data_IF_256233136512
#
_entry.id   IF_256233136512
#
_cell.length_a   1.000
_cell.length_b   1.000
_cell.length_c   1.000
_cell.angle_alpha   90.00
_cell.angle_beta   90.00
_cell.angle_gamma   90.00
#
_symmetry.space_group_name_H-M   'P 1'
#
loop_
_entity.id
_entity.type
_entity.pdbx_description
1 polymer ?
#
# COMPACT_ATOMS: atom_id res chain seq x y z
N UNK A 1 -8.41 -5.52 -8.38
CA UNK A 1 -7.46 -4.09 -7.22
C UNK A 1 -6.11 -4.01 -7.70
N UNK A 2 -6.15 -2.63 -7.28
CA UNK A 2 -4.59 -2.27 -7.26
C UNK A 2 -3.70 -2.75 -6.11
N UNK A 3 -2.70 -2.95 -7.19
CA UNK A 3 -1.87 -2.99 -5.82
C UNK A 3 -0.24 -2.42 -5.61
N UNK A 4 0.77 -1.10 -4.66
CA UNK A 4 1.40 -1.23 -5.27
C UNK A 4 2.55 -2.26 -5.22
N UNK A 5 3.79 -1.78 -6.12
CA UNK A 5 4.59 -3.04 -6.03
C UNK A 5 5.46 -3.24 -4.93
N UNK A 6 5.52 -2.25 -3.58
CA UNK A 6 5.69 -2.65 -2.40
C UNK A 6 5.40 -3.23 -1.42
N UNK A 7 4.08 -3.26 -1.58
CA UNK A 7 3.55 -3.78 -0.92
C UNK A 7 3.03 -5.08 -1.47
N UNK A 8 3.02 -5.87 -2.82
CA UNK A 8 3.29 -6.86 -2.71
C UNK A 8 4.69 -7.44 -2.50
N UNK A 9 5.81 -6.82 -2.38
CA UNK A 9 7.20 -6.90 -1.97
C UNK A 9 6.91 -7.50 -0.58
N UNK A 10 6.56 -7.00 0.73
CA UNK A 10 6.29 -6.98 1.73
C UNK A 10 5.61 -8.43 2.19
N UNK A 11 4.22 -8.11 1.68
CA UNK A 11 3.26 -9.78 1.05
C UNK A 11 3.85 -11.14 0.74
N UNK A 12 4.91 -10.80 -0.10
CA UNK A 12 5.80 -11.91 -0.25
C UNK A 12 6.55 -12.18 1.04
N UNK A 13 6.90 -11.69 1.54
CA UNK A 13 7.74 -11.71 2.79
C UNK A 13 7.21 -12.34 3.96
N UNK A 14 6.34 -11.51 4.06
CA UNK A 14 5.47 -12.14 5.36
C UNK A 14 4.96 -13.39 5.14
N UNK A 15 3.98 -13.82 3.89
CA UNK A 15 3.60 -15.09 3.33
C UNK A 15 5.05 -16.10 3.70
N UNK A 16 6.38 -16.03 3.05
CA UNK A 16 7.38 -16.78 3.24
C UNK A 16 7.73 -16.99 4.99
N UNK A 17 7.64 -15.72 5.54
CA UNK A 17 7.94 -16.05 6.82
C UNK A 17 7.06 -16.14 7.74
N UNK A 18 5.91 -16.73 7.66
CA UNK A 18 4.34 -16.84 8.75
C UNK A 18 3.88 -17.70 8.10
N UNK A 19 3.37 -17.65 6.82
CA UNK A 19 2.28 -18.97 6.28
C UNK A 19 2.73 -20.13 5.33
N UNK A 20 4.17 -19.88 4.43
CA UNK A 20 5.14 -21.25 3.45
C UNK A 20 4.80 -20.55 2.31
N UNK A 21 5.50 -21.67 1.40
CA UNK A 21 5.59 -21.19 0.00
C UNK A 21 4.13 -21.71 -0.08
N UNK A 22 3.17 -22.11 0.16
CA UNK A 22 2.02 -22.54 -0.85
C UNK A 22 1.44 -21.23 -0.71
N UNK A 23 1.20 -20.67 0.37
CA UNK A 23 0.15 -19.38 0.47
C UNK A 23 0.62 -17.97 -0.64
N UNK A 24 2.13 -18.23 -0.64
CA UNK A 24 3.15 -17.70 -1.85
C UNK A 24 2.24 -17.71 -3.06
N UNK A 25 2.77 -18.90 -3.12
CA UNK A 25 2.27 -19.89 -4.87
C UNK A 25 0.99 -19.15 -4.86
N UNK A 26 -0.26 -19.09 -4.26
CA UNK A 26 -1.43 -18.72 -4.33
C UNK A 26 -1.93 -17.10 -5.01
N UNK A 27 -0.61 -16.18 -3.90
CA UNK A 27 -0.55 -14.95 -4.04
C UNK A 27 -0.13 -14.29 -5.54
N UNK A 28 1.02 -15.24 -5.85
CA UNK A 28 1.39 -15.28 -7.21
C UNK A 28 0.51 -15.50 -8.28
N UNK A 29 -0.50 -16.31 -8.15
CA UNK A 29 -1.59 -16.78 -8.80
C UNK A 29 -2.60 -15.68 -9.15
N UNK A 30 -2.96 -15.24 -8.13
CA UNK A 30 -4.16 -13.96 -7.94
C UNK A 30 -3.06 -12.88 -8.82
N UNK A 31 -1.48 -12.64 -8.73
CA UNK A 31 -1.44 -11.71 -9.42
C UNK A 31 -1.62 -11.76 -11.36
N UNK A 32 -1.18 -13.39 -11.44
CA UNK A 32 -1.18 -13.81 -12.56
C UNK A 32 -1.92 -13.80 -13.58
N UNK A 33 -3.51 -13.85 -12.78
CA UNK A 33 -4.93 -14.17 -13.13
C UNK A 33 -5.17 -12.75 -13.07
N UNK A 34 -4.84 -11.37 -13.10
CA UNK A 34 -5.09 -10.01 -12.70
C UNK A 34 -6.13 -10.16 -11.53
N UNK A 35 -6.52 -10.73 -10.97
CA UNK A 35 -7.41 -10.27 -9.45
C UNK A 35 -6.69 -9.28 -8.75
N UNK A 36 -5.17 -9.35 -8.19
CA UNK A 36 -4.50 -8.15 -7.90
C UNK A 36 -3.72 -7.39 -9.36
N UNK A 37 -3.89 -6.31 -9.24
CA UNK A 37 -3.10 -5.60 -10.65
C UNK A 37 -1.83 -4.63 -10.12
N UNK A 38 -0.63 -5.26 -10.00
CA UNK A 38 0.38 -4.56 -9.76
C UNK A 38 0.34 -3.16 -10.35
N UNK A 39 0.38 -1.88 -9.28
CA UNK A 39 0.86 -0.48 -9.69
C UNK A 39 2.38 -0.36 -9.42
N UNK A 40 2.76 -0.08 -10.12
CA UNK A 40 4.67 0.54 -10.09
C UNK A 40 4.49 1.77 -9.37
N UNK A 41 5.38 1.85 -8.46
CA UNK A 41 6.03 3.34 -8.10
C UNK A 41 6.61 4.45 -8.96
N UNK A 42 5.87 4.88 -9.03
CA UNK A 42 6.52 6.50 -10.08
C UNK A 42 7.43 7.25 -9.51
N UNK A 43 8.38 7.23 -10.70
CA UNK A 43 9.38 8.28 -10.25
C UNK A 43 9.02 9.59 -9.29
N UNK A 44 7.96 10.12 -9.23
CA UNK A 44 7.33 11.46 -8.86
C UNK A 44 6.86 10.99 -7.21
N UNK A 45 6.83 9.78 -7.18
CA UNK A 45 5.95 9.00 -5.69
C UNK A 45 6.91 9.03 -4.22
N UNK A 46 8.89 8.66 -5.15
CA UNK A 46 9.61 8.76 -4.23
C UNK A 46 9.52 10.12 -3.23
N UNK A 47 9.56 11.18 -3.74
CA UNK A 47 9.16 12.18 -3.03
C UNK A 47 8.13 12.40 -2.33
N UNK A 48 7.33 11.61 -2.94
CA UNK A 48 6.07 12.49 -1.90
C UNK A 48 5.85 11.30 -0.64
N UNK A 49 6.41 9.68 -0.86
CA UNK A 49 6.79 9.10 0.34
C UNK A 49 7.40 9.27 1.01
N UNK A 50 9.13 9.80 0.64
CA UNK A 50 10.08 10.79 1.56
C UNK A 50 8.81 11.59 2.66
N UNK A 51 8.10 12.96 1.93
CA UNK A 51 7.31 13.57 2.92
C UNK A 51 6.55 13.15 3.52
N UNK A 52 6.29 12.18 3.48
CA UNK A 52 5.01 11.37 4.00
C UNK A 52 5.61 10.75 5.61
N UNK A 53 6.62 10.22 5.31
CA UNK A 53 7.45 9.47 6.46
C UNK A 53 7.94 10.25 7.39
N UNK A 54 8.38 11.76 6.36
CA UNK A 54 9.10 12.51 7.50
C UNK A 54 8.14 13.26 8.03
N UNK A 55 7.11 13.52 7.52
CA UNK A 55 5.64 14.27 8.18
C UNK A 55 5.17 13.03 9.17
N UNK A 56 5.13 12.11 9.44
CA UNK A 56 4.20 11.23 10.23
C UNK A 56 5.66 10.61 10.92
N UNK A 57 6.42 10.98 11.19
CA UNK A 57 8.06 10.50 11.94
C UNK A 57 7.16 10.01 13.81
N UNK A 58 6.42 10.27 14.54
CA UNK A 58 5.70 9.94 15.58
C UNK A 58 5.09 9.00 15.67
N UNK A 59 4.74 8.76 14.08
CA UNK A 59 3.39 7.68 13.66
C UNK A 59 4.27 6.82 12.75
N UNK A 60 5.11 5.38 13.18
CA UNK A 60 5.88 5.13 12.09
C UNK A 60 5.43 4.83 10.74
N UNK A 61 4.89 5.17 10.35
CA UNK A 61 4.01 4.96 8.48
C UNK A 61 4.70 4.36 7.82
N UNK A 62 5.76 4.30 7.70
CA UNK A 62 6.79 2.93 7.03
C UNK A 62 6.95 3.50 5.30
N UNK A 63 7.55 3.08 4.66
CA UNK A 63 7.68 3.54 3.48
C UNK A 63 6.40 2.59 2.36
N UNK A 64 5.80 1.81 3.08
CA UNK A 64 5.05 0.80 2.77
C UNK A 64 4.06 1.52 2.43
N UNK A 65 3.34 2.02 3.73
CA UNK A 65 1.74 3.00 4.14
C UNK A 65 2.00 4.02 3.01
N UNK A 66 3.43 4.39 2.58
CA UNK A 66 3.37 6.06 2.68
C UNK A 66 3.12 6.05 1.07
N UNK A 67 3.71 4.54 0.65
CA UNK A 67 3.52 4.29 -1.08
C UNK A 67 2.35 4.39 -1.15
N UNK A 68 1.60 3.23 -0.68
CA UNK A 68 -0.26 3.33 -0.89
C UNK A 68 -1.26 4.44 -1.10
N UNK A 69 -0.62 5.64 -0.16
CA UNK A 69 -1.25 7.32 -0.23
C UNK A 69 -0.79 7.62 -1.15
N UNK A 70 0.95 7.65 -1.42
CA UNK A 70 1.32 8.47 -2.88
C UNK A 70 0.59 8.11 -4.10
N UNK A 71 -0.23 7.05 -4.38
CA UNK A 71 -0.22 5.67 -5.38
C UNK A 71 -1.64 6.36 -5.21
N UNK A 72 -2.60 6.50 -4.19
CA UNK A 72 -3.87 6.62 -4.45
C UNK A 72 -3.76 8.00 -4.45
N UNK A 73 -2.88 9.03 -4.19
CA UNK A 73 -2.89 10.66 -4.73
C UNK A 73 -3.07 10.94 -6.01
N UNK A 74 -1.72 10.05 -6.39
CA UNK A 74 -1.43 10.36 -8.06
C UNK A 74 -2.47 9.47 -8.86
N UNK A 75 -3.29 8.78 -8.50
CA UNK A 75 -4.22 8.00 -8.86
C UNK A 75 -5.38 8.50 -8.99
N UNK A 76 -5.77 9.55 -8.04
CA UNK A 76 -7.10 10.53 -7.44
C UNK A 76 -7.85 9.29 -7.21
N UNK A 77 -7.62 8.10 -6.37
CA UNK A 77 -8.39 7.20 -6.07
C UNK A 77 -8.14 7.41 -4.44
N UNK A 78 -9.47 7.68 -3.97
CA UNK A 78 -10.14 8.13 -2.30
C UNK A 78 -10.23 6.48 -1.76
N UNK A 79 -10.66 5.53 -2.54
CA UNK A 79 -10.68 3.96 -1.28
C UNK A 79 -9.36 3.12 -1.15
N UNK A 80 -9.02 2.97 0.00
CA UNK A 80 -8.37 1.93 0.44
C UNK A 80 -8.61 0.63 1.51
N UNK A 81 -8.00 -0.52 0.91
CA UNK A 81 -8.24 -1.52 1.69
C UNK A 81 -7.25 -1.82 2.61
N UNK A 82 -7.62 -1.43 3.74
CA UNK A 82 -6.62 -1.60 4.82
C UNK A 82 -7.45 -2.22 6.31
N UNK A 83 -6.38 -3.27 7.04
CA UNK A 83 -6.74 -3.40 8.07
C UNK A 83 -6.11 -2.28 8.88
N UNK A 84 -5.05 -1.89 8.66
CA UNK A 84 -4.30 -0.88 10.04
C UNK A 84 -5.28 0.67 9.75
N UNK A 85 -6.28 0.80 10.21
CA UNK A 85 -7.29 1.96 10.15
C UNK A 85 -6.36 2.44 10.89
N UNK A 86 -5.12 2.84 12.13
CA UNK A 86 -4.55 3.95 12.96
C UNK A 86 -3.24 4.69 12.20
N UNK A 87 -2.48 4.18 10.91
CA UNK A 87 -2.07 5.04 10.31
C UNK A 87 -2.59 5.53 9.10
N UNK A 88 -4.01 4.73 8.73
CA UNK A 88 -4.44 5.69 7.72
C UNK A 88 -5.56 6.99 8.00
N UNK A 89 -5.75 6.54 9.08
CA UNK A 89 -6.85 7.64 9.53
C UNK A 89 -6.42 9.24 10.06
N UNK A 90 -4.79 9.21 10.40
CA UNK A 90 -4.10 10.32 10.86
C UNK A 90 -3.47 11.22 9.94
N UNK A 91 -3.60 10.11 8.57
CA UNK A 91 -2.73 11.06 7.35
C UNK A 91 -3.86 11.83 6.74
N UNK A 92 -3.42 13.23 6.04
CA UNK A 92 -4.10 13.79 5.25
C UNK A 92 -3.62 13.78 3.71
N UNK A 93 -4.56 13.08 2.80
CA UNK A 93 -3.78 13.02 1.69
C UNK A 93 -4.79 14.78 0.44
N UNK A 94 -3.45 15.16 0.23
CA UNK A 94 -3.92 15.96 -0.88
C UNK A 94 -5.08 16.14 -1.65
N UNK A 95 -5.80 14.47 -2.45
CA UNK A 95 -7.06 14.72 -2.53
C UNK A 95 -8.14 14.89 -2.09
N UNK A 96 -8.19 14.43 -0.68
CA UNK A 96 -9.16 15.07 0.36
C UNK A 96 -9.16 13.91 1.53
N UNK A 97 -10.01 13.08 1.84
CA UNK A 97 -10.54 12.32 2.97
C UNK A 97 -10.12 10.70 2.72
N UNK A 98 -9.33 9.67 2.99
CA UNK A 98 -9.43 8.41 2.59
C UNK A 98 -10.88 7.74 2.79
N UNK A 99 -11.06 6.68 1.96
CA UNK A 99 -12.34 5.62 2.29
C UNK A 99 -11.87 4.57 2.60
N UNK A 100 -11.62 3.85 4.06
CA UNK A 100 -11.10 2.91 4.64
C UNK A 100 -11.95 1.63 4.52
N UNK A 101 -11.75 0.67 3.68
CA UNK A 101 -12.48 -0.83 3.50
C UNK A 101 -12.05 -1.80 3.66
N UNK A 102 -12.50 -3.39 4.44
CA UNK A 102 -14.08 -2.96 4.47
C UNK A 102 -14.16 -2.03 5.74
N UNK A 103 -15.70 -1.06 5.87
CA UNK A 103 -16.16 -0.16 6.58
C UNK A 103 -15.95 -0.60 8.30
#
# INVERSE_FOLDING_TARGET
MLVPTLVITEVTYLLGTRLGVEAEVRFLGDLAVGNLIPEHVAAADWIRIAELVAQYHDLPLGTVDASVIATAERLAIDEIATLDRRHFTVVQPKTGRLHLLPS
#
